data_IF_782829328562
#
_entry.id   IF_782829328562
#
_cell.length_a   1.000
_cell.length_b   1.000
_cell.length_c   1.000
_cell.angle_alpha   90.00
_cell.angle_beta   90.00
_cell.angle_gamma   90.00
#
_symmetry.space_group_name_H-M   'P 1'
#
loop_
_entity.id
_entity.type
_entity.pdbx_description
1 polymer ?
#
# COMPACT_ATOMS: atom_id res chain seq x y z
N UNK A 1 16.75 -27.55 -18.23
CA UNK A 1 15.95 -26.57 -19.01
C UNK A 1 14.89 -26.67 -18.49
N UNK A 2 13.79 -27.45 -18.40
CA UNK A 2 12.47 -27.86 -17.49
C UNK A 2 12.35 -27.20 -16.08
N UNK A 3 13.23 -27.04 -15.14
CA UNK A 3 13.63 -26.91 -13.78
C UNK A 3 13.56 -25.04 -14.07
N UNK A 4 14.55 -24.93 -14.98
CA UNK A 4 14.47 -23.28 -14.79
C UNK A 4 13.13 -22.35 -15.42
N UNK A 5 12.71 -23.47 -16.73
CA UNK A 5 11.15 -22.59 -16.80
C UNK A 5 10.30 -22.68 -16.02
N UNK A 6 9.86 -24.12 -15.24
CA UNK A 6 9.22 -23.86 -13.95
C UNK A 6 9.48 -22.78 -12.65
N UNK A 7 10.59 -22.73 -12.34
CA UNK A 7 11.38 -21.06 -11.42
C UNK A 7 10.73 -20.06 -12.39
N UNK A 8 11.14 -20.16 -13.53
CA UNK A 8 10.89 -18.81 -13.80
C UNK A 8 9.79 -18.59 -14.03
N UNK A 9 8.27 -19.27 -13.84
CA UNK A 9 7.04 -19.26 -14.23
C UNK A 9 5.72 -19.06 -13.00
N UNK A 10 6.93 -19.78 -11.98
CA UNK A 10 6.29 -19.70 -10.52
C UNK A 10 6.82 -18.13 -9.89
N UNK A 11 8.13 -17.47 -10.54
CA UNK A 11 8.89 -16.48 -10.03
C UNK A 11 7.49 -15.21 -10.76
N UNK A 12 7.40 -15.25 -11.98
CA UNK A 12 6.66 -14.41 -12.58
C UNK A 12 5.44 -14.31 -12.14
N UNK A 13 4.66 -15.50 -11.28
CA UNK A 13 3.07 -15.77 -10.75
C UNK A 13 3.46 -15.01 -9.15
N UNK A 14 4.37 -15.45 -8.69
CA UNK A 14 4.68 -14.83 -6.80
C UNK A 14 5.02 -13.46 -6.88
N UNK A 15 5.74 -12.86 -7.58
CA UNK A 15 6.88 -12.07 -7.57
C UNK A 15 6.39 -10.49 -8.58
N UNK A 16 5.49 -11.30 -9.51
CA UNK A 16 4.91 -10.09 -10.28
C UNK A 16 4.28 -8.83 -9.94
N UNK A 17 3.83 -7.67 -9.82
CA UNK A 17 3.13 -6.61 -9.81
C UNK A 17 1.71 -7.04 -9.33
N UNK A 18 0.89 -6.97 -8.65
CA UNK A 18 -0.64 -7.67 -8.86
C UNK A 18 -1.22 -6.81 -9.32
N UNK A 19 -3.06 -7.28 -9.39
CA UNK A 19 -3.88 -6.30 -10.07
C UNK A 19 -4.50 -6.56 -8.90
N UNK A 20 -4.85 -5.62 -8.11
CA UNK A 20 -5.47 -6.17 -6.64
C UNK A 20 -6.87 -5.56 -6.81
N UNK A 21 -7.40 -4.58 -7.85
CA UNK A 21 -8.62 -3.90 -8.12
C UNK A 21 -9.54 -5.07 -8.11
N UNK A 22 -9.26 -6.47 -9.03
CA UNK A 22 -9.92 -7.25 -9.37
C UNK A 22 -10.70 -8.22 -8.21
N UNK A 23 -9.83 -8.24 -6.86
CA UNK A 23 -10.18 -9.22 -6.15
C UNK A 23 -10.96 -8.41 -5.15
N UNK A 24 -11.18 -7.08 -5.00
CA UNK A 24 -11.86 -6.37 -4.41
C UNK A 24 -13.47 -6.41 -4.77
N UNK A 25 -13.29 -5.87 -5.95
CA UNK A 25 -14.62 -6.10 -7.06
C UNK A 25 -15.69 -7.23 -7.29
N UNK A 26 -15.18 -8.37 -6.26
CA UNK A 26 -15.92 -9.98 -6.48
C UNK A 26 -16.33 -9.92 -5.06
N UNK A 27 -16.05 -9.28 -4.26
CA UNK A 27 -16.90 -9.29 -3.08
C UNK A 27 -18.24 -8.86 -3.11
N UNK A 28 -19.20 -10.09 -2.64
CA UNK A 28 -20.88 -10.07 -2.85
C UNK A 28 -21.21 -9.57 -1.13
N UNK A 29 -22.32 -9.24 -1.56
CA UNK A 29 -22.97 -9.00 0.31
C UNK A 29 -23.39 -10.05 1.06
N UNK A 30 -23.44 -11.25 0.65
CA UNK A 30 -23.76 -12.77 1.24
C UNK A 30 -22.41 -13.07 1.98
N UNK A 31 -21.49 -12.37 1.35
CA UNK A 31 -19.82 -12.56 1.82
C UNK A 31 -19.21 -12.78 3.41
N UNK A 32 -18.96 -13.38 4.14
CA UNK A 32 -18.24 -12.78 5.23
C UNK A 32 -17.68 -11.88 5.29
N UNK A 33 -16.75 -11.34 4.57
CA UNK A 33 -15.87 -10.08 4.42
C UNK A 33 -16.37 -8.92 4.19
N UNK A 34 -18.23 -9.12 3.45
CA UNK A 34 -18.92 -7.73 2.96
C UNK A 34 -18.65 -6.32 3.93
N UNK A 35 -19.12 -7.10 5.26
CA UNK A 35 -18.91 -5.75 6.31
C UNK A 35 -17.50 -4.63 6.63
N UNK A 36 -16.29 -6.35 6.33
CA UNK A 36 -14.99 -5.21 6.56
C UNK A 36 -14.87 -4.60 5.49
N UNK A 37 -15.12 -5.06 4.16
CA UNK A 37 -14.94 -4.12 2.88
C UNK A 37 -15.47 -3.12 3.27
N UNK A 38 -16.81 -3.02 3.13
CA UNK A 38 -17.56 -1.85 3.34
C UNK A 38 -17.07 -0.87 4.39
N UNK A 39 -16.39 -1.08 5.46
CA UNK A 39 -15.45 -0.45 6.25
C UNK A 39 -14.53 0.19 6.12
N UNK A 40 -13.47 -0.87 5.04
CA UNK A 40 -12.59 -0.22 4.55
C UNK A 40 -12.89 0.76 3.29
N UNK A 41 -13.73 0.86 2.73
CA UNK A 41 -14.21 1.42 1.71
C UNK A 41 -14.78 2.89 2.13
N UNK A 42 -15.70 2.61 3.38
CA UNK A 42 -15.30 3.99 4.11
C UNK A 42 -14.29 4.78 4.91
N UNK A 43 -13.55 4.01 5.00
CA UNK A 43 -12.46 4.52 5.85
C UNK A 43 -11.57 5.13 4.12
N UNK A 44 -11.44 4.65 3.61
CA UNK A 44 -10.77 4.70 2.30
C UNK A 44 -11.41 6.62 1.74
N UNK A 45 -12.60 6.50 1.74
CA UNK A 45 -13.66 7.92 1.42
C UNK A 45 -12.99 9.01 2.49
N UNK A 46 -12.81 8.28 3.66
CA UNK A 46 -12.61 9.43 4.91
C UNK A 46 -11.39 10.10 4.85
N UNK A 47 -10.24 9.27 4.58
CA UNK A 47 -8.78 9.68 4.24
C UNK A 47 -8.56 10.67 3.56
N UNK A 48 -9.37 10.24 2.40
CA UNK A 48 -8.73 11.11 0.96
C UNK A 48 -9.69 12.46 1.13
N UNK A 49 -10.43 12.50 2.52
CA UNK A 49 -11.08 13.87 2.46
C UNK A 49 -10.14 14.77 3.67
N UNK A 50 -9.13 14.27 4.16
CA UNK A 50 -8.15 15.52 4.91
C UNK A 50 -6.84 15.84 4.08
N UNK A 51 -6.71 16.61 4.21
CA UNK A 51 -5.32 17.51 3.79
C UNK A 51 -4.10 16.69 3.68
N UNK A 52 -3.23 16.50 2.28
CA UNK A 52 -2.89 15.54 1.89
C UNK A 52 -1.76 16.07 0.99
N UNK A 53 -0.45 15.17 1.14
CA UNK A 53 0.79 15.58 0.27
C UNK A 53 1.12 14.54 -0.44
N UNK A 54 1.56 14.57 -1.74
CA UNK A 54 2.31 13.06 -2.70
C UNK A 54 3.31 13.24 -2.11
N UNK A 55 4.18 12.37 -2.06
CA UNK A 55 5.74 12.69 -0.93
C UNK A 55 6.21 11.55 -2.56
N UNK A 56 7.36 12.15 -2.99
CA UNK A 56 8.19 11.47 -4.27
C UNK A 56 9.86 10.86 -3.61
N UNK A 57 10.57 9.92 -3.67
CA UNK A 57 11.33 9.60 -3.18
C UNK A 57 12.02 8.78 -4.49
N UNK A 58 13.54 8.73 -4.69
CA UNK A 58 14.01 7.70 -5.35
C UNK A 58 14.89 6.95 -4.92
N UNK A 59 14.33 5.63 -5.25
CA UNK A 59 15.37 4.47 -4.23
C UNK A 59 17.02 4.48 -4.87
N UNK A 60 17.46 3.46 -4.05
CA UNK A 60 18.75 3.35 -4.29
C UNK A 60 19.41 2.52 -5.71
N UNK A 61 18.39 1.99 -6.89
CA UNK A 61 18.30 1.38 -8.00
C UNK A 61 17.48 2.09 -8.58
N UNK A 62 17.23 3.45 -8.74
CA UNK A 62 16.49 4.29 -9.32
C UNK A 62 15.23 4.40 -9.81
N UNK A 63 14.42 3.81 -8.73
CA UNK A 63 13.03 3.55 -8.97
C UNK A 63 12.19 4.62 -8.49
N UNK A 64 11.21 5.34 -8.91
CA UNK A 64 10.49 6.64 -8.07
C UNK A 64 9.49 6.04 -7.64
N UNK A 65 9.44 6.30 -6.22
CA UNK A 65 8.54 5.74 -4.90
C UNK A 65 7.91 6.83 -4.57
N UNK A 66 6.41 6.26 -4.17
CA UNK A 66 5.20 7.26 -3.73
C UNK A 66 5.15 6.78 -2.92
N UNK A 67 4.21 7.91 -1.97
CA UNK A 67 3.51 7.82 -0.70
C UNK A 67 2.44 8.98 -0.44
N UNK A 68 1.41 8.65 0.68
CA UNK A 68 0.41 10.03 0.86
C UNK A 68 1.02 9.97 2.34
N UNK A 69 1.15 11.73 2.34
CA UNK A 69 1.64 12.22 3.86
C UNK A 69 0.32 12.93 4.14
N UNK A 70 -0.11 12.53 5.72
CA UNK A 70 -1.19 13.27 5.58
C UNK A 70 -1.11 14.10 7.37
N UNK A 71 -0.76 15.28 6.94
CA UNK A 71 0.03 15.89 7.95
C UNK A 71 -1.19 16.30 9.20
N UNK A 72 -0.43 16.10 10.59
CA UNK A 72 -1.74 16.46 11.73
C UNK A 72 -1.61 18.28 11.99
N UNK A 73 -2.64 18.74 13.06
CA UNK A 73 -2.86 19.87 13.33
C UNK A 73 -1.40 20.19 14.20
N UNK A 74 -0.73 19.37 14.73
CA UNK A 74 0.34 19.40 15.50
C UNK A 74 2.11 19.62 14.73
N UNK A 75 2.31 20.66 14.30
CA UNK A 75 3.60 20.88 13.79
C UNK A 75 4.84 20.33 14.02
N UNK A 76 5.83 19.03 14.11
CA UNK A 76 6.42 18.69 14.78
C UNK A 76 6.39 17.03 15.29
N UNK A 77 5.47 16.83 15.27
CA UNK A 77 4.27 15.42 15.79
C UNK A 77 5.52 14.65 15.07
N UNK A 78 4.93 13.19 16.22
CA UNK A 78 5.58 12.30 15.92
C UNK A 78 4.71 11.69 14.34
N UNK A 79 5.37 10.76 13.39
CA UNK A 79 5.16 10.48 12.03
C UNK A 79 4.59 9.05 12.35
N UNK A 80 3.50 8.00 11.84
CA UNK A 80 3.32 6.82 11.87
C UNK A 80 3.42 6.70 10.45
N UNK A 81 4.04 5.81 9.78
CA UNK A 81 4.44 4.97 8.89
C UNK A 81 3.63 3.69 8.76
N UNK A 82 2.90 3.66 8.10
CA UNK A 82 1.37 2.49 7.81
C UNK A 82 2.08 1.70 6.32
N UNK A 83 2.73 0.45 6.93
CA UNK A 83 3.37 0.11 5.85
C UNK A 83 2.28 -0.95 5.20
N UNK A 84 2.21 -1.70 3.77
CA UNK A 84 1.08 -2.50 3.34
C UNK A 84 1.56 -3.65 3.26
N UNK A 85 0.45 -5.01 3.61
CA UNK A 85 0.95 -6.20 3.50
C UNK A 85 1.60 -6.94 1.67
N UNK A 86 1.95 -7.84 1.45
CA UNK A 86 2.44 -8.78 -0.17
C UNK A 86 1.25 -8.78 -0.73
N UNK A 87 0.70 -8.27 -1.79
CA UNK A 87 0.22 -8.17 -3.04
C UNK A 87 -0.91 -7.57 -2.64
N UNK A 88 -1.16 -6.21 -1.45
CA UNK A 88 -2.31 -5.82 -1.00
C UNK A 88 -1.82 -4.25 -1.81
N UNK A 89 -3.27 -3.35 -1.42
CA UNK A 89 -3.59 -1.83 -1.66
C UNK A 89 -3.18 -0.79 -0.19
N UNK A 90 -2.01 -0.14 -0.62
CA UNK A 90 -1.55 0.86 0.16
C UNK A 90 -2.62 1.54 1.01
N UNK A 91 -3.49 2.47 0.56
CA UNK A 91 -4.81 3.36 1.35
C UNK A 91 -5.34 2.32 1.62
N UNK A 92 -6.13 1.57 1.26
CA UNK A 92 -6.81 0.29 1.59
C UNK A 92 -6.79 -0.26 2.94
N UNK A 93 -5.56 -0.89 2.97
CA UNK A 93 -5.14 -1.34 4.20
C UNK A 93 -5.29 0.19 5.65
N UNK A 94 -4.60 1.10 4.89
CA UNK A 94 -4.34 1.92 6.17
C UNK A 94 -5.04 3.10 6.47
N UNK A 95 -5.99 3.26 5.00
CA UNK A 95 -7.20 4.26 5.51
C UNK A 95 -7.40 4.21 7.04
N UNK A 96 -7.84 2.61 7.64
CA UNK A 96 -8.47 2.74 9.34
C UNK A 96 -7.45 2.96 10.18
N UNK A 97 -6.46 2.31 10.22
CA UNK A 97 -5.52 2.73 11.07
C UNK A 97 -4.68 4.29 10.70
N UNK A 98 -4.88 4.49 9.56
CA UNK A 98 -4.23 6.07 9.30
C UNK A 98 -5.24 6.81 9.67
N UNK A 99 -6.70 6.77 9.84
CA UNK A 99 -7.65 8.11 10.45
C UNK A 99 -7.49 7.74 11.82
N UNK A 100 -7.40 6.44 12.49
CA UNK A 100 -7.41 6.12 13.84
C UNK A 100 -5.88 7.20 14.56
N UNK A 101 -5.15 7.01 13.93
CA UNK A 101 -3.77 7.73 14.23
C UNK A 101 -3.69 8.96 13.87
N UNK A 102 -4.45 9.41 12.62
CA UNK A 102 -4.35 11.53 12.29
C UNK A 102 -5.35 11.81 13.36
N UNK A 103 -6.39 10.69 14.27
CA UNK A 103 -7.50 11.48 15.45
C UNK A 103 -6.54 11.38 16.29
N UNK A 104 -5.67 10.77 16.34
CA UNK A 104 -4.57 11.15 17.87
C UNK A 104 -3.66 12.59 17.59
N UNK A 105 -3.89 12.89 16.80
CA UNK A 105 -2.85 13.90 16.35
C UNK A 105 -1.15 13.92 15.65
N UNK A 106 -1.24 12.65 15.07
CA UNK A 106 0.16 12.14 15.00
C UNK A 106 0.28 12.41 13.28
N UNK A 107 1.37 12.68 12.34
CA UNK A 107 1.39 12.79 10.89
C UNK A 107 0.90 11.13 10.39
N UNK A 108 0.41 10.82 9.47
CA UNK A 108 0.44 9.65 8.75
C UNK A 108 1.48 9.58 7.53
N UNK A 109 2.26 8.83 7.38
CA UNK A 109 2.50 8.26 5.88
C UNK A 109 2.19 6.98 5.25
N UNK A 110 1.53 6.77 4.83
CA UNK A 110 1.16 5.56 3.47
C UNK A 110 2.21 5.37 2.52
N UNK A 111 2.97 4.55 2.35
CA UNK A 111 4.12 4.66 1.37
C UNK A 111 3.75 3.39 0.22
N UNK A 112 3.92 3.98 -1.06
CA UNK A 112 3.53 2.60 -1.88
C UNK A 112 4.91 2.13 -2.09
N UNK A 113 4.99 0.88 -1.62
CA UNK A 113 6.12 -0.46 -2.04
C UNK A 113 6.34 -0.34 -3.31
N UNK A 114 7.81 -0.51 -4.11
CA UNK A 114 7.64 -1.03 -4.92
C UNK A 114 7.18 -1.76 -5.55
N UNK A 115 6.57 -1.85 -7.02
CA UNK A 115 5.66 -2.58 -7.61
C UNK A 115 4.32 -2.41 -7.65
N UNK A 116 4.24 -1.41 -6.18
CA UNK A 116 2.52 -1.46 -6.18
C UNK A 116 2.29 -0.02 -6.48
N UNK A 117 0.78 -0.03 -5.89
CA UNK A 117 0.14 1.33 -6.29
C UNK A 117 1.19 2.53 -7.47
N UNK A 118 1.10 3.91 -7.90
CA UNK A 118 2.05 4.36 -8.38
C UNK A 118 3.67 4.49 -8.55
N UNK A 119 3.81 3.91 -7.41
CA UNK A 119 5.52 3.70 -7.20
C UNK A 119 5.82 2.53 -8.53
N UNK A 120 7.20 2.70 -8.56
CA UNK A 120 7.61 2.17 -10.19
C UNK A 120 8.19 0.65 -9.49
N UNK A 121 8.68 0.22 -10.26
CA UNK A 121 8.99 -1.38 -9.80
C UNK A 121 8.27 -2.67 -10.33
N UNK A 122 8.92 -3.82 -11.17
CA UNK A 122 8.48 -5.22 -11.49
C UNK A 122 7.90 -6.16 -10.78
N UNK A 123 8.74 -6.13 -9.67
CA UNK A 123 8.43 -7.34 -8.56
C UNK A 123 8.58 -6.87 -7.51
N UNK A 124 8.05 -7.65 -6.63
CA UNK A 124 7.79 -7.50 -5.18
C UNK A 124 9.27 -8.77 -4.49
N UNK A 125 10.12 -7.70 -4.13
CA UNK A 125 11.46 -8.25 -3.16
C UNK A 125 11.18 -9.22 -2.10
N UNK A 126 10.10 -9.32 -1.67
CA UNK A 126 9.49 -9.63 -0.10
C UNK A 126 10.32 -8.84 1.18
N UNK A 127 10.65 -7.67 1.11
CA UNK A 127 11.67 -6.96 1.70
C UNK A 127 13.07 -6.51 1.40
N UNK A 128 13.29 -7.63 0.39
CA UNK A 128 15.02 -7.52 0.43
C UNK A 128 15.41 -6.62 0.10
N UNK A 129 14.90 -6.20 -0.92
CA UNK A 129 14.79 -4.61 -1.79
C UNK A 129 14.05 -3.33 -0.88
N UNK A 130 12.80 -3.61 -0.63
CA UNK A 130 11.73 -2.90 -0.19
C UNK A 130 12.72 -2.16 1.28
N UNK A 131 13.42 -3.06 1.92
CA UNK A 131 14.07 -2.74 3.34
C UNK A 131 15.15 -1.43 2.77
N UNK A 132 15.90 -1.51 1.84
CA UNK A 132 16.66 -0.51 1.34
C UNK A 132 15.94 0.76 0.37
N UNK A 133 14.70 0.82 0.31
CA UNK A 133 13.75 2.14 0.31
C UNK A 133 14.32 3.19 0.92
#
# INVERSE_FOLDING_TARGET
MLEKFKANILFRQLLKRPNIDKAYAMVKPTDSWYDTITKVHNSLAEIHRLPHEILEITSHDNLRLKGIYYPSANKGGVTVICIHGYTSHAERESAFPGLFYHSLGYNVLIPYLRAHGPSEGKYIAFGSLESMD
#
